data_IF_665832664910
#
_entry.id   IF_665832664910
#
_cell.length_a   1.000
_cell.length_b   1.000
_cell.length_c   1.000
_cell.angle_alpha   90.00
_cell.angle_beta   90.00
_cell.angle_gamma   90.00
#
_symmetry.space_group_name_H-M   'P 1'
#
loop_
_entity.id
_entity.type
_entity.pdbx_description
1 polymer ?
#
# COMPACT_ATOMS: atom_id res chain seq x y z
N UNK A 1 -36.30 -4.40 6.32
CA UNK A 1 -34.54 -4.31 5.72
C UNK A 1 -34.43 -3.17 7.21
N UNK A 2 -33.50 -3.40 8.32
CA UNK A 2 -32.65 -2.64 8.83
C UNK A 2 -31.66 -1.66 8.47
N UNK A 3 -31.92 -0.48 8.57
CA UNK A 3 -30.96 0.50 8.46
C UNK A 3 -30.62 1.17 9.33
N UNK A 4 -29.15 1.47 9.72
CA UNK A 4 -28.61 2.29 10.61
C UNK A 4 -28.06 3.54 10.25
N UNK A 5 -28.50 4.69 10.64
CA UNK A 5 -27.32 5.73 10.23
C UNK A 5 -26.21 5.52 11.05
N UNK A 6 -25.23 6.21 10.61
CA UNK A 6 -23.55 6.44 10.78
C UNK A 6 -23.65 8.14 10.86
N UNK A 7 -23.16 8.82 11.89
CA UNK A 7 -22.79 10.10 11.89
C UNK A 7 -21.66 10.42 12.38
N UNK A 8 -21.17 10.87 11.77
CA UNK A 8 -19.62 11.20 12.23
C UNK A 8 -19.01 12.69 11.78
N UNK A 9 -18.13 13.28 12.75
CA UNK A 9 -17.16 14.24 12.45
C UNK A 9 -16.31 14.39 11.57
N UNK A 10 -15.96 15.52 11.33
CA UNK A 10 -14.68 15.79 10.20
C UNK A 10 -14.20 17.11 9.62
N UNK A 11 -13.27 17.53 9.59
CA UNK A 11 -13.16 18.35 8.80
C UNK A 11 -13.87 19.03 7.50
N UNK A 12 -14.31 20.17 7.10
CA UNK A 12 -14.67 20.64 6.30
C UNK A 12 -14.49 20.66 4.75
N UNK A 13 -13.18 20.64 5.06
CA UNK A 13 -12.02 21.18 3.94
C UNK A 13 -12.23 19.09 3.25
N UNK A 14 -11.74 18.73 4.43
CA UNK A 14 -11.44 16.75 4.12
C UNK A 14 -12.79 16.67 3.20
N UNK A 15 -13.59 16.93 4.15
CA UNK A 15 -15.12 16.60 3.70
C UNK A 15 -15.19 16.88 1.55
N UNK A 16 -15.23 17.96 1.98
CA UNK A 16 -15.44 18.79 0.27
C UNK A 16 -14.08 17.81 -0.48
N UNK A 17 -12.92 17.95 -0.19
CA UNK A 17 -11.87 17.20 -0.91
C UNK A 17 -12.28 15.69 -1.19
N UNK A 18 -12.64 14.90 -0.33
CA UNK A 18 -13.42 13.59 -0.40
C UNK A 18 -14.43 13.36 -1.13
N UNK A 19 -15.24 14.34 -1.59
CA UNK A 19 -16.32 14.32 -2.11
C UNK A 19 -15.89 14.71 -3.55
N UNK A 20 -15.07 15.08 -3.82
CA UNK A 20 -14.53 15.76 -5.26
C UNK A 20 -14.08 14.30 -5.96
N UNK A 21 -13.06 13.26 -4.98
CA UNK A 21 -12.31 12.39 -5.56
C UNK A 21 -13.59 10.94 -5.49
N UNK A 22 -14.55 11.22 -4.86
CA UNK A 22 -15.63 10.34 -4.98
C UNK A 22 -16.24 10.19 -6.30
N UNK A 23 -16.58 11.73 -6.67
CA UNK A 23 -17.59 12.32 -7.45
C UNK A 23 -16.77 11.91 -9.10
N UNK A 24 -15.83 11.90 -9.13
CA UNK A 24 -14.34 11.98 -10.04
C UNK A 24 -14.66 10.49 -10.48
N UNK A 25 -14.70 9.26 -9.31
CA UNK A 25 -14.89 7.90 -9.19
C UNK A 25 -16.66 7.32 -9.33
N UNK A 26 -17.35 8.46 -10.01
CA UNK A 26 -18.73 7.79 -10.04
C UNK A 26 -18.96 7.07 -8.74
N UNK A 27 -18.48 7.56 -7.38
CA UNK A 27 -19.09 7.40 -6.39
C UNK A 27 -19.78 8.05 -5.31
N UNK A 28 -20.50 7.92 -4.40
CA UNK A 28 -21.07 8.10 -3.23
C UNK A 28 -20.26 7.65 -1.81
N UNK A 29 -20.13 8.58 -0.50
CA UNK A 29 -19.81 8.33 0.76
C UNK A 29 -20.59 7.23 1.02
N UNK A 30 -21.94 6.92 1.06
CA UNK A 30 -22.44 5.85 1.49
C UNK A 30 -22.08 4.07 0.91
N UNK A 31 -21.71 5.09 -0.61
CA UNK A 31 -20.92 3.49 -1.12
C UNK A 31 -19.28 3.05 -0.59
N UNK A 32 -18.79 4.23 -0.29
CA UNK A 32 -17.19 4.06 -0.23
C UNK A 32 -17.36 3.85 1.17
N UNK A 33 -18.06 3.67 2.14
CA UNK A 33 -17.88 3.59 3.64
C UNK A 33 -18.65 2.56 4.07
N UNK A 34 -19.30 2.01 3.35
CA UNK A 34 -19.98 0.56 3.16
C UNK A 34 -19.04 -0.28 2.49
N UNK A 35 -18.43 -0.22 1.67
CA UNK A 35 -17.17 -0.81 0.72
C UNK A 35 -16.22 -1.13 1.93
N UNK A 36 -15.50 0.02 2.61
CA UNK A 36 -14.46 -0.36 3.62
C UNK A 36 -14.61 -0.69 5.08
N UNK A 37 -16.30 -0.65 5.45
CA UNK A 37 -16.61 -1.95 6.37
C UNK A 37 -17.03 -3.07 6.29
N UNK A 38 -17.50 -3.50 5.07
CA UNK A 38 -17.21 -4.47 4.32
C UNK A 38 -15.67 -5.70 4.37
N UNK A 39 -14.78 -4.61 4.04
CA UNK A 39 -13.12 -5.15 3.94
C UNK A 39 -12.92 -5.30 5.24
N UNK A 40 -13.25 -4.10 6.26
CA UNK A 40 -12.81 -3.99 7.31
C UNK A 40 -13.06 -5.52 8.47
N UNK A 41 -14.36 -5.93 8.22
CA UNK A 41 -15.05 -7.18 9.00
C UNK A 41 -14.09 -7.97 8.37
N UNK A 42 -14.02 -8.53 6.85
CA UNK A 42 -13.48 -9.26 6.53
C UNK A 42 -11.91 -9.92 7.08
N UNK A 43 -11.04 -8.36 6.54
CA UNK A 43 -10.09 -8.44 6.88
C UNK A 43 -8.92 -8.24 8.49
N UNK A 44 -10.13 -8.09 9.21
CA UNK A 44 -9.81 -7.23 10.47
C UNK A 44 -8.49 -6.22 10.60
N UNK A 45 -8.37 -5.42 9.86
CA UNK A 45 -7.54 -4.67 9.74
C UNK A 45 -7.46 -3.58 8.93
N UNK A 46 -6.95 -2.27 9.88
CA UNK A 46 -7.08 -0.71 9.12
C UNK A 46 -5.64 -0.42 8.41
N UNK A 47 -5.53 -0.44 6.94
CA UNK A 47 -4.39 0.18 6.28
C UNK A 47 -3.85 1.64 6.43
N UNK A 48 -2.78 2.29 6.77
CA UNK A 48 -2.97 3.02 6.70
C UNK A 48 -1.59 3.30 5.29
N UNK A 49 -1.64 3.99 4.50
CA UNK A 49 -0.35 4.48 3.28
C UNK A 49 0.12 5.77 3.76
N UNK A 50 1.23 5.71 3.49
CA UNK A 50 2.30 6.88 3.39
C UNK A 50 2.96 7.24 2.09
N UNK A 51 3.11 7.76 1.20
CA UNK A 51 3.82 8.15 -0.04
C UNK A 51 4.89 7.01 0.23
N UNK A 52 5.46 6.15 -0.79
CA UNK A 52 6.51 5.19 -0.16
C UNK A 52 7.73 5.93 -0.90
N UNK A 53 8.43 6.71 -0.15
CA UNK A 53 9.56 7.35 -0.36
C UNK A 53 10.59 6.39 0.25
N UNK A 54 11.32 6.73 -0.04
CA UNK A 54 12.48 5.17 -0.14
C UNK A 54 13.31 6.16 0.96
N UNK A 55 13.26 5.48 2.29
CA UNK A 55 14.97 6.06 3.32
C UNK A 55 15.98 5.99 2.69
N UNK A 56 16.94 6.34 3.83
CA UNK A 56 18.23 6.33 3.48
C UNK A 56 19.03 5.03 2.80
N UNK A 57 18.87 3.70 3.72
CA UNK A 57 19.09 2.83 3.30
C UNK A 57 18.69 2.22 2.20
N UNK A 58 17.43 2.46 2.26
CA UNK A 58 16.82 1.62 0.82
C UNK A 58 17.12 2.09 -0.37
N UNK A 59 17.19 3.63 -0.30
CA UNK A 59 17.81 4.30 -1.74
C UNK A 59 19.04 3.83 -1.97
N UNK A 60 20.22 3.74 -1.15
CA UNK A 60 21.25 3.45 -0.94
C UNK A 60 21.37 1.60 -1.68
N UNK A 61 20.25 1.01 -1.14
CA UNK A 61 20.15 -0.38 -1.67
C UNK A 61 19.35 -0.62 -3.24
N UNK A 62 19.15 0.18 -3.55
CA UNK A 62 18.16 0.66 -4.63
C UNK A 62 19.50 0.56 -5.76
N UNK A 63 20.38 1.98 -5.43
CA UNK A 63 21.58 2.28 -6.50
C UNK A 63 22.44 1.24 -6.31
N UNK A 64 22.80 0.60 -5.24
CA UNK A 64 23.55 -0.66 -5.56
C UNK A 64 23.34 -1.69 -6.31
N UNK A 65 22.31 -2.17 -6.41
CA UNK A 65 21.56 -3.21 -7.09
C UNK A 65 21.12 -2.76 -8.37
N UNK A 66 21.00 -1.26 -8.81
CA UNK A 66 21.03 -1.16 -10.22
C UNK A 66 22.42 -0.85 -10.69
N UNK A 67 23.65 -0.56 -10.30
CA UNK A 67 24.66 -0.49 -10.59
C UNK A 67 25.73 -2.20 -10.67
N UNK A 68 24.74 -2.83 -9.94
CA UNK A 68 25.75 -4.28 -9.87
C UNK A 68 24.83 -4.99 -11.24
N UNK A 69 23.35 -4.83 -11.38
CA UNK A 69 22.57 -5.16 -12.75
C UNK A 69 23.44 -5.00 -13.82
N UNK A 70 23.93 -2.87 -14.29
CA UNK A 70 24.83 -2.62 -14.90
C UNK A 70 25.73 -2.88 -15.29
N UNK A 71 26.51 -3.66 -14.62
CA UNK A 71 28.06 -3.97 -15.13
C UNK A 71 28.01 -5.82 -14.50
N UNK A 72 26.92 -6.28 -14.99
CA UNK A 72 26.41 -7.48 -15.24
C UNK A 72 27.09 -8.55 -13.45
N UNK A 73 27.44 -7.52 -12.70
CA UNK A 73 28.08 -8.12 -11.19
C UNK A 73 27.04 -8.98 -9.87
N UNK A 74 25.69 -8.70 -10.43
CA UNK A 74 24.76 -9.25 -10.25
C UNK A 74 24.55 -11.08 -10.07
N UNK A 75 24.87 -11.38 -8.53
CA UNK A 75 24.48 -12.84 -8.11
C UNK A 75 23.14 -13.14 -8.31
N UNK A 76 23.88 -14.39 -9.20
CA UNK A 76 22.39 -15.30 -10.09
C UNK A 76 22.43 -15.95 -9.27
N UNK A 77 21.29 -17.15 -9.49
CA UNK A 77 21.28 -18.51 -8.32
C UNK A 77 20.67 -19.27 -9.64
N UNK A 78 20.52 -20.34 -10.26
CA UNK A 78 20.32 -21.16 -10.91
C UNK A 78 18.84 -22.32 -10.62
N UNK A 79 19.06 -22.48 -8.99
CA UNK A 79 18.03 -23.08 -8.20
C UNK A 79 17.49 -22.02 -7.44
N UNK A 80 16.35 -22.62 -6.77
CA UNK A 80 15.59 -21.95 -5.22
C UNK A 80 16.64 -22.75 -4.27
N UNK A 81 17.36 -23.91 -4.56
CA UNK A 81 17.80 -24.44 -3.07
C UNK A 81 18.81 -23.58 -2.99
N UNK A 82 19.86 -22.95 -4.53
CA UNK A 82 20.61 -22.33 -4.23
C UNK A 82 20.82 -20.62 -3.72
N UNK A 83 19.55 -20.26 -3.81
CA UNK A 83 19.73 -18.35 -3.59
C UNK A 83 18.83 -19.27 -2.12
N UNK A 84 18.40 -20.36 -1.53
CA UNK A 84 18.07 -20.16 0.11
C UNK A 84 19.14 -20.05 0.58
N UNK A 85 20.16 -21.08 0.41
CA UNK A 85 21.56 -21.85 0.93
C UNK A 85 22.29 -20.28 1.26
N UNK A 86 22.12 -19.17 0.32
CA UNK A 86 22.78 -18.07 -0.20
C UNK A 86 22.13 -16.91 1.50
N UNK A 87 20.87 -16.86 1.29
CA UNK A 87 20.14 -16.08 1.99
C UNK A 87 20.03 -16.16 3.46
N UNK A 88 20.10 -17.67 3.93
CA UNK A 88 20.36 -18.09 5.15
C UNK A 88 21.73 -18.16 5.78
N UNK A 89 22.71 -17.64 4.92
CA UNK A 89 23.83 -17.53 5.19
C UNK A 89 24.40 -15.64 5.16
N UNK A 90 23.50 -15.08 5.11
CA UNK A 90 23.63 -13.85 5.21
C UNK A 90 23.46 -12.96 6.73
#
# INVERSE_FOLDING_TARGET
>A
MNNAVINFNTDAKLKSEAKQVLDEMGLNFSIALNAYLRKLVVEKRIEFTTPEIPNARLRKAIREGRKEYATGKMKVYKTHEELEKHLLSL
#
